data_IF_561607272815
#
_entry.id   IF_561607272815
#
_cell.length_a   1.000
_cell.length_b   1.000
_cell.length_c   1.000
_cell.angle_alpha   90.00
_cell.angle_beta   90.00
_cell.angle_gamma   90.00
#
_symmetry.space_group_name_H-M   'P 1'
#
loop_
_entity.id
_entity.type
_entity.pdbx_description
1 polymer ?
#
# COMPACT_ATOMS: atom_id res chain seq x y z
N UNK A 1 -19.97 25.18 -40.02
CA UNK A 1 -18.87 25.61 -39.05
C UNK A 1 -17.60 24.27 -39.37
N UNK A 2 -16.74 24.86 -39.36
CA UNK A 2 -15.14 24.33 -40.05
C UNK A 2 -15.17 23.19 -38.97
N UNK A 3 -15.06 21.63 -39.61
CA UNK A 3 -14.58 20.83 -38.95
C UNK A 3 -13.73 20.70 -37.75
N UNK A 4 -12.39 21.48 -38.49
CA UNK A 4 -11.27 21.37 -37.38
C UNK A 4 -11.50 21.76 -36.23
N UNK A 5 -12.42 22.78 -35.76
CA UNK A 5 -12.84 22.78 -34.48
C UNK A 5 -13.31 22.00 -33.69
N UNK A 6 -14.38 20.71 -34.42
CA UNK A 6 -14.76 19.95 -33.69
C UNK A 6 -13.43 18.64 -33.19
N UNK A 7 -12.77 18.66 -34.16
CA UNK A 7 -11.57 17.64 -33.47
C UNK A 7 -10.90 18.33 -32.39
N UNK A 8 -10.32 19.82 -32.16
CA UNK A 8 -9.99 20.61 -31.07
C UNK A 8 -10.61 19.98 -29.77
N UNK A 9 -11.82 20.68 -29.96
CA UNK A 9 -13.26 20.15 -29.06
C UNK A 9 -13.27 18.87 -28.03
N UNK A 10 -12.75 18.12 -29.07
CA UNK A 10 -12.73 16.64 -28.91
C UNK A 10 -11.56 16.00 -28.27
N UNK A 11 -10.01 16.37 -28.67
CA UNK A 11 -8.96 16.50 -27.84
C UNK A 11 -9.13 16.93 -26.38
N UNK A 12 -9.56 18.45 -26.40
CA UNK A 12 -9.74 19.20 -25.19
C UNK A 12 -10.70 18.00 -24.08
N UNK A 13 -11.93 17.90 -24.77
CA UNK A 13 -12.91 17.10 -23.56
C UNK A 13 -11.59 15.77 -23.25
N UNK A 14 -11.35 15.07 -24.40
CA UNK A 14 -10.51 13.91 -23.46
C UNK A 14 -9.53 13.64 -23.03
N UNK A 15 -8.78 14.86 -22.66
CA UNK A 15 -7.50 15.55 -21.91
C UNK A 15 -8.39 16.22 -20.55
N UNK A 16 -9.55 16.35 -20.50
CA UNK A 16 -10.02 16.57 -19.40
C UNK A 16 -11.00 15.09 -18.20
N UNK A 17 -11.52 14.46 -19.31
CA UNK A 17 -11.74 12.81 -18.84
C UNK A 17 -10.48 12.24 -17.99
N UNK A 18 -9.15 12.16 -18.77
CA UNK A 18 -7.79 11.70 -18.89
C UNK A 18 -7.56 12.05 -16.67
N UNK A 19 -7.69 13.11 -16.91
CA UNK A 19 -7.02 14.21 -15.48
C UNK A 19 -8.53 13.35 -14.53
N UNK A 20 -9.59 13.51 -14.53
CA UNK A 20 -10.40 13.09 -13.34
C UNK A 20 -10.31 11.50 -12.62
N UNK A 21 -9.55 10.52 -13.75
CA UNK A 21 -9.21 9.24 -12.67
C UNK A 21 -8.14 8.96 -11.95
N UNK A 22 -7.86 10.15 -11.47
CA UNK A 22 -6.44 10.14 -10.24
C UNK A 22 -7.53 9.66 -9.26
N UNK A 23 -8.46 9.80 -8.77
CA UNK A 23 -8.76 9.82 -7.65
C UNK A 23 -9.13 8.23 -6.70
N UNK A 24 -8.46 6.90 -7.17
CA UNK A 24 -8.47 6.15 -6.82
C UNK A 24 -7.30 6.26 -5.87
N UNK A 25 -7.53 6.06 -4.51
CA UNK A 25 -6.20 6.03 -3.64
C UNK A 25 -6.34 4.48 -3.00
N UNK A 26 -5.35 3.83 -3.00
CA UNK A 26 -5.47 2.36 -2.48
C UNK A 26 -4.81 2.84 -0.77
N UNK A 27 -6.28 2.25 -0.23
CA UNK A 27 -5.57 2.55 1.21
C UNK A 27 -4.64 1.50 1.95
N UNK A 28 -3.81 1.68 2.28
CA UNK A 28 -3.07 1.06 3.36
C UNK A 28 -4.25 0.17 4.42
N UNK A 29 -4.32 -1.54 4.37
CA UNK A 29 -5.26 -1.83 4.93
C UNK A 29 -4.31 -2.75 6.19
N UNK A 30 -3.05 -3.03 6.06
CA UNK A 30 -2.49 -3.04 7.03
C UNK A 30 -1.17 -3.11 6.38
N UNK A 31 0.18 -3.36 7.44
CA UNK A 31 1.38 -3.40 6.84
C UNK A 31 2.19 -4.33 8.40
N UNK A 32 2.91 -5.36 7.88
CA UNK A 32 3.90 -6.16 8.81
C UNK A 32 5.23 -5.81 8.45
N UNK A 33 5.83 -5.63 9.76
CA UNK A 33 7.11 -5.57 9.40
C UNK A 33 8.29 -6.96 9.74
N UNK A 34 8.71 -7.00 9.11
CA UNK A 34 9.57 -8.30 9.38
C UNK A 34 10.87 -7.45 9.69
N UNK A 35 11.58 -7.19 11.00
CA UNK A 35 13.09 -6.99 11.30
C UNK A 35 13.63 -7.73 10.96
N UNK A 36 14.74 -8.09 10.20
CA UNK A 36 15.51 -9.19 9.47
C UNK A 36 16.61 -8.87 10.46
N UNK A 37 17.47 -9.41 11.83
CA UNK A 37 18.59 -8.93 12.53
C UNK A 37 19.84 -10.26 12.00
N UNK A 38 20.29 -9.08 11.83
CA UNK A 38 22.12 -10.16 11.13
C UNK A 38 22.47 -9.95 12.67
N UNK A 39 22.71 -9.64 13.12
CA UNK A 39 23.52 -9.73 14.62
C UNK A 39 22.68 -9.23 15.63
N UNK A 40 22.27 -9.68 17.03
CA UNK A 40 21.91 -9.55 17.84
C UNK A 40 22.00 -10.63 19.22
N UNK A 41 21.81 -10.47 20.49
CA UNK A 41 22.30 -11.70 21.17
C UNK A 41 21.39 -12.99 20.73
N UNK A 42 22.57 -14.06 20.24
CA UNK A 42 21.59 -15.49 19.40
C UNK A 42 19.86 -15.29 20.01
N UNK A 43 19.35 -16.06 19.38
CA UNK A 43 18.16 -16.23 19.73
C UNK A 43 17.67 -17.08 20.47
N UNK A 44 17.87 -16.12 22.21
CA UNK A 44 17.59 -17.23 22.99
C UNK A 44 16.90 -16.79 24.21
N UNK A 45 15.57 -18.10 23.17
CA UNK A 45 14.33 -18.52 24.03
C UNK A 45 14.88 -18.81 25.41
N UNK A 46 14.47 -18.27 26.18
CA UNK A 46 14.57 -18.24 27.61
C UNK A 46 13.07 -19.01 27.98
N UNK A 47 13.52 -20.31 27.69
CA UNK A 47 11.86 -21.14 28.42
C UNK A 47 12.35 -21.18 30.33
N UNK A 48 11.08 -20.27 30.74
CA UNK A 48 10.85 -20.29 31.98
C UNK A 48 10.22 -21.44 32.27
N UNK A 49 10.48 -22.68 33.00
CA UNK A 49 9.55 -23.93 33.69
C UNK A 49 9.13 -23.17 34.89
N UNK A 50 7.48 -23.11 35.60
CA UNK A 50 7.19 -22.71 36.35
C UNK A 50 6.39 -24.27 36.33
N UNK A 51 6.84 -24.54 37.61
CA UNK A 51 6.17 -25.64 37.97
C UNK A 51 4.43 -25.74 38.35
N UNK A 52 4.02 -26.38 38.11
CA UNK A 52 2.61 -26.42 38.39
C UNK A 52 2.34 -26.55 39.83
N UNK A 53 1.79 -26.04 40.52
CA UNK A 53 1.58 -25.77 41.84
C UNK A 53 1.05 -26.60 42.22
N UNK A 54 -0.11 -27.44 41.26
CA UNK A 54 -1.00 -28.24 42.01
C UNK A 54 -1.08 -29.78 41.27
N UNK A 55 0.48 -30.76 41.27
CA UNK A 55 0.76 -31.80 41.67
C UNK A 55 1.18 -32.43 42.76
#
# INVERSE_FOLDING_TARGET
MNGNNMKYKSLVLFSILLMLGQSARAEQIGSVDTVFKMFGPDHKIVVEAFDDPDV
#
